data_IF_050465856133
#
_entry.id   IF_050465856133
#
_cell.length_a   1.000
_cell.length_b   1.000
_cell.length_c   1.000
_cell.angle_alpha   90.00
_cell.angle_beta   90.00
_cell.angle_gamma   90.00
#
_symmetry.space_group_name_H-M   'P 1'
#
loop_
_entity.id
_entity.type
_entity.pdbx_description
1 polymer ?
#
# COMPACT_ATOMS: atom_id res chain seq x y z
N UNK A 1 -12.73 15.71 10.39
CA UNK A 1 -11.07 16.00 10.03
C UNK A 1 -11.63 15.53 8.53
N UNK A 2 -12.49 14.71 8.27
CA UNK A 2 -12.61 14.50 6.55
C UNK A 2 -12.86 15.88 5.72
N UNK A 3 -13.93 16.69 6.07
CA UNK A 3 -14.81 17.73 5.69
C UNK A 3 -13.16 19.09 5.70
N UNK A 4 -12.60 18.64 6.56
CA UNK A 4 -11.56 19.92 6.81
C UNK A 4 -10.34 19.70 5.23
N UNK A 5 -10.01 18.31 5.38
CA UNK A 5 -9.05 18.43 4.00
C UNK A 5 -9.78 18.43 2.87
N UNK A 6 -11.04 18.21 2.78
CA UNK A 6 -11.88 18.77 1.19
C UNK A 6 -12.24 19.91 1.82
N UNK A 7 -12.61 21.08 2.20
CA UNK A 7 -12.51 22.49 2.17
C UNK A 7 -10.84 22.88 1.90
N UNK A 8 -9.86 22.41 2.30
CA UNK A 8 -8.17 23.03 1.77
C UNK A 8 -8.38 22.24 0.82
N UNK A 9 -8.81 21.00 -0.14
CA UNK A 9 -8.81 21.02 -1.84
C UNK A 9 -9.42 21.75 -2.14
N UNK A 10 -10.90 22.10 -2.26
CA UNK A 10 -11.64 23.49 -2.60
C UNK A 10 -10.55 24.64 -3.12
N UNK A 11 -10.30 24.76 -2.11
CA UNK A 11 -9.26 26.61 -1.55
C UNK A 11 -8.68 26.29 -2.65
N UNK A 12 -7.81 25.36 -2.63
CA UNK A 12 -6.40 25.06 -3.61
C UNK A 12 -6.99 25.03 -5.20
N UNK A 13 -8.08 24.44 -5.43
CA UNK A 13 -8.58 24.37 -6.75
C UNK A 13 -9.41 26.02 -7.08
N UNK A 14 -9.81 26.47 -6.12
CA UNK A 14 -10.28 27.66 -6.56
C UNK A 14 -8.96 28.69 -6.75
N UNK A 15 -7.92 29.06 -6.01
CA UNK A 15 -6.99 29.33 -6.08
C UNK A 15 -6.35 29.00 -7.69
N UNK A 16 -6.02 27.72 -7.78
CA UNK A 16 -5.34 27.40 -9.61
C UNK A 16 -6.51 28.07 -10.60
N UNK A 17 -7.78 27.97 -10.71
CA UNK A 17 -8.21 28.62 -11.42
C UNK A 17 -8.41 30.22 -11.41
N UNK A 18 -8.54 30.97 -10.59
CA UNK A 18 -8.11 32.82 -10.09
C UNK A 18 -7.19 32.32 -11.09
N UNK A 19 -5.29 32.09 -11.06
CA UNK A 19 -4.57 32.42 -11.42
C UNK A 19 -3.95 31.14 -12.93
N UNK A 20 -4.64 30.99 -13.26
CA UNK A 20 -4.92 29.95 -14.51
C UNK A 20 -3.59 29.22 -14.66
N UNK A 21 -3.61 28.27 -15.69
CA UNK A 21 -2.91 26.70 -16.42
C UNK A 21 -1.26 27.36 -17.01
N UNK A 22 -0.15 27.08 -16.67
CA UNK A 22 0.92 26.67 -17.10
C UNK A 22 0.98 26.43 -18.68
N UNK A 23 1.36 26.90 -19.54
CA UNK A 23 1.91 26.42 -21.32
C UNK A 23 2.42 24.67 -20.53
N UNK A 24 3.80 24.74 -20.34
CA UNK A 24 4.35 23.38 -19.65
C UNK A 24 4.10 22.50 -18.48
N UNK A 25 2.89 21.92 -19.32
CA UNK A 25 2.08 20.57 -17.96
C UNK A 25 3.07 19.62 -18.27
N UNK A 26 3.94 19.24 -19.00
CA UNK A 26 4.36 17.75 -19.31
C UNK A 26 5.49 17.35 -18.59
N UNK A 27 5.52 16.56 -17.37
CA UNK A 27 6.47 16.37 -16.46
C UNK A 27 6.06 15.87 -15.39
N UNK A 28 6.81 14.82 -14.55
CA UNK A 28 6.73 14.41 -13.21
C UNK A 28 7.11 15.67 -12.20
N UNK A 29 6.53 15.82 -11.22
CA UNK A 29 6.98 17.18 -10.54
C UNK A 29 8.33 16.41 -9.11
N UNK A 30 8.46 15.07 -9.60
CA UNK A 30 9.52 14.10 -8.53
C UNK A 30 10.77 14.24 -9.36
N UNK A 31 10.64 14.70 -10.39
CA UNK A 31 11.99 14.34 -11.52
C UNK A 31 12.40 15.56 -11.72
N UNK A 32 11.82 16.84 -11.69
CA UNK A 32 12.75 17.86 -11.26
C UNK A 32 13.73 18.40 -10.95
N UNK A 33 14.41 17.98 -9.85
CA UNK A 33 15.67 17.67 -9.01
C UNK A 33 16.25 16.41 -8.84
N UNK A 34 17.56 16.30 -8.85
CA UNK A 34 18.26 14.83 -8.95
C UNK A 34 18.73 15.05 -7.33
N UNK A 35 18.15 15.07 -6.17
CA UNK A 35 18.35 14.94 -5.03
C UNK A 35 17.90 13.27 -4.75
N UNK A 36 18.62 12.63 -3.55
CA UNK A 36 18.93 11.78 -2.63
C UNK A 36 17.24 11.74 -2.16
N UNK A 37 16.69 12.77 -1.67
CA UNK A 37 15.35 13.03 -1.33
C UNK A 37 14.45 12.56 -2.82
N UNK A 38 14.95 12.95 -3.92
CA UNK A 38 13.84 13.16 -4.80
C UNK A 38 14.05 11.44 -5.47
N UNK A 39 14.99 11.14 -4.87
CA UNK A 39 15.29 9.47 -5.46
C UNK A 39 14.49 8.85 -4.07
N UNK A 40 14.25 8.94 -3.34
CA UNK A 40 13.89 8.11 -2.33
C UNK A 40 12.02 8.34 -2.24
N UNK A 41 11.82 9.77 -2.52
CA UNK A 41 10.21 9.90 -3.01
C UNK A 41 9.48 8.89 -4.08
N UNK A 42 10.44 9.12 -5.12
CA UNK A 42 10.02 8.46 -6.47
C UNK A 42 10.38 7.21 -5.92
N UNK A 43 11.29 6.57 -6.06
CA UNK A 43 11.55 4.89 -5.04
C UNK A 43 9.97 4.36 -4.64
N UNK A 44 9.21 5.31 -3.76
CA UNK A 44 8.10 4.99 -2.69
C UNK A 44 6.92 5.59 -3.80
N UNK A 45 7.04 6.25 -4.62
CA UNK A 45 6.04 6.49 -5.42
C UNK A 45 5.73 4.97 -6.15
N UNK A 46 6.62 4.64 -6.90
CA UNK A 46 6.71 3.55 -7.68
C UNK A 46 6.43 2.43 -6.71
N UNK A 47 6.53 2.05 -5.29
CA UNK A 47 6.70 1.04 -4.38
C UNK A 47 4.53 1.21 -4.06
N UNK A 48 4.05 2.32 -4.63
CA UNK A 48 1.98 2.39 -4.64
C UNK A 48 1.45 1.72 -5.86
N UNK A 49 0.39 1.02 -5.47
CA UNK A 49 0.54 -0.36 -6.17
C UNK A 49 -0.55 0.36 -7.59
N UNK A 50 -0.64 0.35 -8.86
CA UNK A 50 -1.52 0.78 -9.41
C UNK A 50 -1.23 2.55 -9.74
N UNK A 51 -1.06 2.76 -8.71
CA UNK A 51 -0.39 4.77 -8.96
C UNK A 51 0.47 5.28 -10.33
N UNK A 52 1.68 3.94 -10.51
CA UNK A 52 2.20 4.63 -11.61
C UNK A 52 1.34 4.41 -12.76
N UNK A 53 1.08 3.16 -13.20
CA UNK A 53 -0.05 2.27 -14.20
C UNK A 53 -0.79 3.50 -14.34
N UNK A 54 -2.17 3.81 -13.46
CA UNK A 54 -3.24 4.92 -13.87
C UNK A 54 -2.48 6.40 -14.20
N UNK A 55 -1.45 6.58 -13.84
CA UNK A 55 -0.65 7.87 -13.81
C UNK A 55 -0.51 7.65 -15.82
N UNK A 56 0.13 6.76 -15.60
CA UNK A 56 0.65 6.64 -17.00
C UNK A 56 -0.20 5.93 -18.22
N UNK A 57 -1.19 5.39 -18.06
CA UNK A 57 -2.50 5.69 -18.94
C UNK A 57 -3.47 6.63 -18.81
N UNK A 58 -3.84 7.45 -17.76
CA UNK A 58 -4.47 8.67 -18.02
C UNK A 58 -3.58 9.92 -18.67
N UNK A 59 -2.27 9.58 -18.61
CA UNK A 59 -1.37 11.24 -18.94
C UNK A 59 -1.14 10.55 -20.64
N UNK A 60 -1.45 9.18 -21.34
CA UNK A 60 -1.17 8.95 -22.40
C UNK A 60 -2.98 9.26 -23.06
N UNK A 61 -3.73 8.88 -22.59
CA UNK A 61 -5.07 8.96 -22.90
C UNK A 61 -5.24 11.12 -22.95
N UNK A 62 -5.19 11.84 -22.55
CA UNK A 62 -5.27 13.01 -22.31
C UNK A 62 -4.11 13.70 -23.24
N UNK A 63 -3.06 12.99 -23.53
CA UNK A 63 -2.24 13.60 -24.57
C UNK A 63 -2.18 13.44 -25.98
N UNK A 64 -1.76 14.31 -26.99
CA UNK A 64 -1.86 14.39 -28.31
C UNK A 64 -0.93 14.19 -28.65
N UNK A 65 -0.58 12.01 -28.97
CA UNK A 65 0.33 11.70 -29.19
C UNK A 65 0.44 10.45 -30.39
N UNK A 66 1.41 10.28 -31.22
CA UNK A 66 1.19 9.23 -32.31
C UNK A 66 1.51 7.99 -32.01
N UNK A 67 2.01 7.64 -30.74
CA UNK A 67 2.67 6.79 -30.09
C UNK A 67 1.38 5.42 -29.57
N UNK A 68 2.02 4.28 -29.74
CA UNK A 68 0.90 2.84 -29.34
C UNK A 68 1.36 3.11 -27.75
N UNK A 69 0.15 2.68 -27.29
CA UNK A 69 -0.35 2.66 -25.32
C UNK A 69 1.42 1.79 -25.00
N UNK A 70 1.23 0.96 -25.72
CA UNK A 70 2.72 0.23 -25.17
C UNK A 70 3.71 0.03 -25.33
N UNK A 71 4.11 1.31 -26.75
CA UNK A 71 5.58 1.70 -26.81
C UNK A 71 5.99 3.14 -25.81
N UNK A 72 4.27 3.62 -25.37
CA UNK A 72 4.19 4.69 -24.14
C UNK A 72 4.77 4.59 -23.00
N UNK A 73 4.45 3.30 -22.46
CA UNK A 73 4.70 2.79 -21.33
C UNK A 73 6.05 2.40 -21.40
N UNK A 74 7.09 1.47 -22.50
CA UNK A 74 8.33 1.29 -22.74
C UNK A 74 8.98 2.65 -22.61
N UNK A 75 8.39 3.73 -22.99
CA UNK A 75 9.34 5.26 -22.96
C UNK A 75 9.31 5.56 -21.71
N UNK A 76 8.19 5.56 -20.65
CA UNK A 76 8.23 5.96 -19.31
C UNK A 76 8.55 5.25 -18.44
N UNK A 77 8.64 3.63 -18.53
CA UNK A 77 9.80 2.94 -17.92
C UNK A 77 11.62 2.80 -18.37
N UNK A 78 12.04 3.33 -19.23
CA UNK A 78 12.88 3.60 -19.60
C UNK A 78 13.54 5.66 -19.33
N UNK A 79 12.36 6.16 -19.16
CA UNK A 79 12.75 7.08 -18.27
C UNK A 79 12.78 6.84 -16.97
N UNK A 80 11.64 6.12 -15.91
CA UNK A 80 11.96 5.93 -14.92
C UNK A 80 13.59 5.48 -14.71
N UNK A 81 13.84 4.24 -15.43
CA UNK A 81 15.52 3.94 -15.03
C UNK A 81 16.61 4.54 -15.12
N UNK A 82 16.21 5.58 -16.11
CA UNK A 82 17.34 6.37 -16.69
C UNK A 82 17.31 7.52 -15.43
N UNK A 83 16.39 8.01 -14.66
CA UNK A 83 16.02 9.31 -14.01
C UNK A 83 16.71 8.30 -12.11
N UNK A 84 16.30 7.19 -12.21
CA UNK A 84 16.73 6.54 -11.26
C UNK A 84 18.52 6.18 -11.29
N UNK A 85 19.53 5.84 -12.42
CA UNK A 85 20.70 5.85 -12.80
C UNK A 85 21.26 7.40 -12.42
N UNK A 86 20.27 8.58 -12.71
CA UNK A 86 21.02 9.82 -12.75
C UNK A 86 21.42 9.95 -11.51
N UNK A 87 20.34 10.18 -10.42
CA UNK A 87 20.38 10.34 -9.60
C UNK A 87 21.67 9.60 -8.49
N UNK A 88 21.67 8.15 -8.62
CA UNK A 88 22.52 6.91 -8.34
C UNK A 88 24.03 7.87 -8.85
N UNK A 89 24.61 8.13 -9.92
CA UNK A 89 25.77 8.64 -10.54
C UNK A 89 25.60 10.37 -9.69
N UNK A 90 24.76 10.87 -9.68
CA UNK A 90 24.84 12.14 -8.66
C UNK A 90 25.21 12.04 -7.31
N UNK A 91 24.78 11.43 -6.56
CA UNK A 91 25.01 10.43 -5.56
C UNK A 91 26.28 9.81 -5.64
N UNK A 92 27.27 9.54 -6.31
CA UNK A 92 28.66 9.34 -6.38
C UNK A 92 29.41 10.28 -6.68
N UNK A 93 29.02 11.33 -7.51
CA UNK A 93 29.72 12.31 -7.66
C UNK A 93 29.78 13.04 -6.58
N UNK A 94 28.55 13.64 -5.72
CA UNK A 94 28.57 14.65 -4.77
C UNK A 94 29.53 13.86 -3.23
N UNK A 95 29.06 12.24 -3.26
CA UNK A 95 29.84 11.54 -2.24
C UNK A 95 30.84 10.54 -2.75
N UNK A 96 31.91 10.92 -3.27
CA UNK A 96 32.84 10.28 -3.96
C UNK A 96 33.76 8.86 -3.06
N UNK A 97 34.02 7.63 -2.75
CA UNK A 97 34.19 6.93 -2.18
C UNK A 97 35.75 6.71 -3.14
N UNK A 98 36.79 6.58 -1.79
CA UNK A 98 38.41 5.93 -2.35
C UNK A 98 38.04 4.78 -2.84
N UNK A 99 39.08 4.58 -4.06
CA UNK A 99 38.87 2.78 -4.50
C UNK A 99 40.11 2.17 -4.34
N UNK A 100 39.04 0.92 -3.50
CA UNK A 100 40.15 0.17 -2.94
C UNK A 100 40.33 0.36 -0.88
N UNK A 101 40.00 0.84 -0.64
CA UNK A 101 39.10 0.95 0.95
C UNK A 101 37.89 -0.09 1.40
N UNK A 102 38.47 -0.37 2.99
CA UNK A 102 37.00 -0.81 3.14
C UNK A 102 36.00 -0.11 3.71
N UNK A 103 34.73 -0.81 3.05
CA UNK A 103 33.76 -0.20 3.38
C UNK A 103 33.30 -0.12 4.56
N UNK A 104 32.77 0.88 5.08
CA UNK A 104 32.32 0.93 7.13
C UNK A 104 31.86 0.15 7.63
N UNK A 105 31.94 -0.49 8.44
CA UNK A 105 31.43 -1.65 8.59
C UNK A 105 29.67 -1.59 9.43
N UNK A 106 29.80 -0.26 9.66
CA UNK A 106 28.30 -0.10 9.85
C UNK A 106 27.50 0.03 8.66
N UNK A 107 27.74 0.57 7.96
CA UNK A 107 27.01 0.39 6.61
C UNK A 107 26.62 -0.94 6.45
N UNK A 108 27.34 -1.92 6.62
CA UNK A 108 27.20 -3.27 5.83
C UNK A 108 26.10 -3.92 7.19
N UNK A 109 26.16 -3.83 8.46
CA UNK A 109 25.30 -4.47 9.84
C UNK A 109 24.12 -4.13 9.94
N UNK A 110 23.77 -2.39 9.15
CA UNK A 110 22.85 -1.71 9.05
C UNK A 110 22.12 -2.25 7.57
N UNK A 111 22.37 -2.61 6.30
CA UNK A 111 22.02 -2.65 5.32
C UNK A 111 21.96 -4.43 5.42
N UNK A 112 22.66 -5.27 5.83
CA UNK A 112 22.79 -6.59 5.68
C UNK A 112 22.30 -7.22 7.04
N UNK A 113 22.13 -6.68 8.27
CA UNK A 113 21.19 -6.55 9.10
C UNK A 113 19.98 -6.23 9.07
N UNK A 114 19.84 -5.20 8.74
CA UNK A 114 18.41 -4.96 7.97
C UNK A 114 17.79 -5.85 7.19
N UNK A 115 18.36 -5.84 5.81
CA UNK A 115 17.65 -7.24 5.28
C UNK A 115 17.24 -8.60 6.19
N UNK A 116 18.10 -9.29 6.76
CA UNK A 116 18.07 -10.39 7.53
C UNK A 116 16.73 -10.47 8.82
N UNK A 117 16.64 -9.05 9.34
CA UNK A 117 15.26 -8.89 10.36
C UNK A 117 14.42 -8.69 9.67
N UNK A 118 14.10 -8.40 8.17
CA UNK A 118 13.01 -8.45 7.82
C UNK A 118 12.87 -9.89 7.00
N UNK A 119 14.17 -10.47 6.38
CA UNK A 119 13.59 -11.99 6.36
C UNK A 119 12.85 -12.90 7.32
N UNK A 120 13.70 -12.70 9.12
CA UNK A 120 13.00 -13.62 9.76
C UNK A 120 11.84 -12.74 10.05
N UNK A 121 11.59 -11.72 9.94
CA UNK A 121 10.47 -11.29 9.88
C UNK A 121 9.09 -11.69 9.29
N UNK A 122 9.54 -11.97 8.01
CA UNK A 122 8.57 -12.61 7.11
C UNK A 122 8.12 -14.40 7.05
N UNK A 123 8.75 -14.70 7.72
CA UNK A 123 9.14 -16.13 8.34
C UNK A 123 8.48 -16.57 9.91
N UNK A 124 8.54 -15.06 10.84
CA UNK A 124 7.81 -15.56 11.91
C UNK A 124 6.34 -14.75 11.83
N UNK A 125 6.39 -13.72 11.01
CA UNK A 125 5.22 -12.64 11.29
C UNK A 125 3.81 -13.92 10.63
N UNK A 126 3.80 -14.66 10.30
CA UNK A 126 2.83 -15.47 9.68
C UNK A 126 2.46 -16.85 11.50
N UNK A 127 3.42 -17.41 11.74
CA UNK A 127 3.04 -18.17 12.76
C UNK A 127 3.25 -17.33 14.39
N UNK A 128 3.13 -15.94 14.21
CA UNK A 128 2.88 -15.31 15.07
C UNK A 128 1.17 -14.58 15.18
N UNK A 129 0.73 -14.49 13.66
CA UNK A 129 -0.54 -14.17 13.63
C UNK A 129 -1.27 -15.34 13.70
N UNK A 130 -0.98 -16.80 13.78
CA UNK A 130 -1.23 -18.08 13.88
C UNK A 130 -1.55 -18.28 15.50
N UNK A 131 -0.38 -18.02 16.08
CA UNK A 131 -0.65 -18.22 17.21
C UNK A 131 -1.52 -17.22 18.04
N UNK A 132 -1.58 -15.90 17.67
CA UNK A 132 -2.93 -14.96 18.28
C UNK A 132 -4.10 -15.21 17.74
N UNK A 133 -4.40 -15.70 16.76
CA UNK A 133 -5.83 -16.11 16.12
C UNK A 133 -6.51 -16.91 16.41
N UNK A 134 -5.70 -17.62 17.37
CA UNK A 134 -6.71 -19.15 17.85
C UNK A 134 -6.58 -18.51 18.95
N UNK A 135 -6.76 -17.18 19.63
CA UNK A 135 -7.40 -16.84 20.69
C UNK A 135 -8.66 -16.24 21.20
N UNK A 136 -9.35 -16.69 19.56
CA UNK A 136 -10.86 -15.54 19.71
C UNK A 136 -11.78 -16.56 19.49
N UNK A 137 -11.92 -17.41 20.39
CA UNK A 137 -13.43 -17.95 20.77
C UNK A 137 -14.29 -17.64 21.53
N UNK A 138 -15.45 -16.98 21.32
CA UNK A 138 -16.36 -15.95 22.24
C UNK A 138 -17.43 -17.39 21.94
N UNK A 139 -17.66 -18.31 23.42
CA UNK A 139 -18.32 -18.82 23.41
C UNK A 139 -20.03 -18.54 23.27
N UNK A 140 -20.48 -19.57 22.35
CA UNK A 140 -21.25 -18.95 21.64
C UNK A 140 -22.19 -19.96 22.22
N UNK A 141 -22.87 -19.31 23.12
CA UNK A 141 -24.02 -19.71 24.21
C UNK A 141 -25.46 -20.37 23.50
N UNK A 142 -26.55 -20.60 23.20
CA UNK A 142 -27.75 -20.82 22.54
C UNK A 142 -28.38 -19.68 23.41
N UNK A 143 -29.08 -19.17 22.89
CA UNK A 143 -30.10 -18.18 23.64
C UNK A 143 -31.62 -19.00 23.75
N UNK A 144 -31.90 -19.82 22.73
CA UNK A 144 -32.81 -20.90 23.02
C UNK A 144 -32.20 -22.22 22.29
N UNK A 145 -32.81 -22.90 23.23
CA UNK A 145 -33.49 -24.55 23.03
C UNK A 145 -34.75 -25.57 23.49
N UNK A 146 -35.33 -25.47 22.25
CA UNK A 146 -36.18 -25.84 21.48
C UNK A 146 -36.08 -28.12 21.63
N UNK A 147 -36.78 -28.44 22.22
CA UNK A 147 -37.12 -29.47 22.07
C UNK A 147 -38.68 -30.01 21.65
N UNK A 148 -38.78 -30.70 20.76
CA UNK A 148 -40.13 -31.32 19.95
C UNK A 148 -39.85 -32.95 20.30
N UNK A 149 -40.54 -33.64 20.75
CA UNK A 149 -41.13 -35.28 20.87
C UNK A 149 -41.81 -35.90 19.98
N UNK A 150 -41.63 -36.24 18.85
CA UNK A 150 -42.86 -36.71 17.97
C UNK A 150 -42.79 -38.17 17.59
N UNK A 151 -43.86 -38.64 17.45
CA UNK A 151 -44.31 -39.98 16.71
C UNK A 151 -44.41 -39.92 15.66
N UNK A 152 -43.87 -40.85 15.11
CA UNK A 152 -44.43 -40.65 12.78
C UNK A 152 -44.58 -39.01 12.46
N UNK A 153 -45.19 -38.98 11.31
CA UNK A 153 -46.36 -37.61 11.01
C UNK A 153 -46.71 -36.96 11.88
N UNK A 154 -47.42 -37.81 12.96
CA UNK A 154 -48.28 -36.72 13.75
C UNK A 154 -47.76 -35.66 14.31
N UNK A 155 -48.63 -35.16 14.72
CA UNK A 155 -48.24 -33.61 15.75
C UNK A 155 -47.69 -34.49 17.29
N UNK A 156 -46.56 -32.68 17.59
CA UNK A 156 -45.49 -33.46 18.09
C UNK A 156 -46.54 -33.57 19.95
N UNK A 157 -46.35 -34.95 20.81
CA UNK A 157 -46.71 -35.10 21.71
C UNK A 157 -46.14 -34.26 22.44
N UNK A 158 -44.73 -33.71 22.41
CA UNK A 158 -44.08 -32.43 23.66
C UNK A 158 -43.73 -31.80 22.91
N UNK A 159 -43.45 -30.89 23.19
CA UNK A 159 -42.54 -29.29 22.89
C UNK A 159 -42.46 -28.61 23.69
N UNK A 160 -40.97 -28.49 24.33
CA UNK A 160 -40.39 -27.19 25.14
C UNK A 160 -39.68 -26.42 24.79
N UNK A 161 -39.73 -25.06 24.55
CA UNK A 161 -38.49 -24.36 24.62
C UNK A 161 -37.96 -23.37 25.76
N UNK A 162 -36.72 -23.68 26.24
CA UNK A 162 -36.01 -23.41 26.91
C UNK A 162 -35.18 -21.98 26.47
N UNK A 163 -35.68 -20.80 27.24
CA UNK A 163 -34.85 -19.59 27.16
C UNK A 163 -33.74 -18.96 27.78
N UNK A 164 -32.72 -18.04 28.08
CA UNK A 164 -32.00 -17.29 29.07
C UNK A 164 -31.90 -17.59 29.85
N UNK A 165 -33.33 -17.62 30.80
CA UNK A 165 -33.69 -17.50 31.93
C UNK A 165 -33.47 -18.85 32.71
N UNK A 166 -33.71 -20.32 32.05
CA UNK A 166 -33.30 -21.86 32.34
C UNK A 166 -32.39 -22.45 31.47
N UNK A 167 -31.34 -21.73 31.18
CA UNK A 167 -29.92 -21.89 30.23
C UNK A 167 -29.05 -21.79 31.46
N UNK A 168 -29.03 -20.76 31.70
CA UNK A 168 -27.54 -19.98 32.76
C UNK A 168 -28.03 -20.35 34.16
N UNK A 169 -27.81 -21.42 34.60
CA UNK A 169 -27.93 -21.44 36.43
C UNK A 169 -26.69 -21.91 37.07
#
# INVERSE_FOLDING_TARGET
MWYMVKSFYLLLSAYQIRCGYPTRILGNVLCKRYNILNYVLFKGYLLVPFLFELRTIMDWVWTNTTMTLMDWLKMEDIFNNIFQHKCARRMESEYPQPRGERKNPTVKYLMGGGALVVIIGILWFPLVLFALGNTVGKPNLPYDVTLSLRIGPYQPVYTMSAQNNSIYR
#
